data_IF_666760290914
#
_entry.id   IF_666760290914
#
_cell.length_a   1.000
_cell.length_b   1.000
_cell.length_c   1.000
_cell.angle_alpha   90.00
_cell.angle_beta   90.00
_cell.angle_gamma   90.00
#
_symmetry.space_group_name_H-M   'P 1'
#
loop_
_entity.id
_entity.type
_entity.pdbx_description
1 polymer ?
#
# COMPACT_ATOMS: atom_id res chain seq x y z
N UNK A 1 -4.76 4.42 -6.96
CA UNK A 1 -4.37 5.47 -6.06
C UNK A 1 -5.83 5.61 -5.01
N UNK A 2 -5.15 5.44 -3.87
CA UNK A 2 -5.97 5.63 -2.71
C UNK A 2 -6.07 7.34 -2.13
N UNK A 3 -7.12 8.06 -1.77
CA UNK A 3 -6.85 9.50 -1.20
C UNK A 3 -7.97 9.59 0.12
N UNK A 4 -7.60 10.52 0.79
CA UNK A 4 -7.94 10.85 2.15
C UNK A 4 -8.04 12.31 2.33
N UNK A 5 -9.27 12.60 2.79
CA UNK A 5 -9.66 14.16 3.25
C UNK A 5 -9.27 14.22 4.44
N UNK A 6 -9.19 13.17 5.42
CA UNK A 6 -9.35 13.05 6.46
C UNK A 6 -10.61 12.41 7.87
N UNK A 7 -11.43 12.47 6.39
CA UNK A 7 -13.40 11.97 7.08
C UNK A 7 -13.33 10.75 5.98
N UNK A 8 -13.08 10.94 4.99
CA UNK A 8 -13.38 9.67 3.84
C UNK A 8 -12.18 9.26 2.58
N UNK A 9 -11.89 7.99 2.69
CA UNK A 9 -11.04 7.68 1.50
C UNK A 9 -11.67 7.07 0.60
N UNK A 10 -10.94 7.63 -0.70
CA UNK A 10 -11.61 7.83 -2.02
C UNK A 10 -10.40 6.25 -3.46
N UNK A 11 -10.96 5.72 -3.76
CA UNK A 11 -10.19 4.91 -4.50
C UNK A 11 -10.57 4.92 -6.02
N UNK A 12 -9.52 4.92 -6.55
CA UNK A 12 -9.40 4.84 -8.12
C UNK A 12 -8.42 4.05 -8.48
N UNK A 13 -8.80 2.94 -9.48
CA UNK A 13 -7.64 2.10 -9.75
C UNK A 13 -8.34 0.72 -10.76
N UNK A 14 -7.33 0.75 -11.59
CA UNK A 14 -7.74 -0.05 -13.07
C UNK A 14 -6.64 -0.38 -13.88
N UNK A 15 -6.92 -1.56 -14.91
CA UNK A 15 -5.26 -2.16 -15.78
C UNK A 15 -5.40 -0.98 -16.64
N UNK A 16 -3.95 -0.95 -16.88
CA UNK A 16 -3.56 -0.21 -18.20
C UNK A 16 -2.66 1.16 -17.21
N UNK A 17 -2.51 1.61 -18.35
CA UNK A 17 -1.04 2.86 -18.55
C UNK A 17 -1.74 4.09 -17.33
N UNK A 18 -0.86 4.80 -16.50
CA UNK A 18 -1.48 5.87 -15.26
C UNK A 18 -2.48 6.92 -16.01
N UNK A 19 -2.47 7.09 -17.48
CA UNK A 19 -3.01 8.06 -18.36
C UNK A 19 -4.09 7.70 -18.80
N UNK A 20 -4.17 6.26 -18.65
CA UNK A 20 -5.88 5.87 -19.14
C UNK A 20 -6.56 5.47 -17.91
N UNK A 21 -6.11 5.22 -16.85
CA UNK A 21 -6.86 4.77 -15.72
C UNK A 21 -7.17 6.14 -15.26
N UNK A 22 -6.79 7.11 -15.19
CA UNK A 22 -6.61 8.36 -14.00
C UNK A 22 -6.72 9.62 -15.82
N UNK A 23 -8.23 9.97 -16.03
CA UNK A 23 -8.39 10.81 -16.58
C UNK A 23 -9.06 12.40 -16.07
N UNK A 24 -9.11 13.46 -16.33
CA UNK A 24 -9.51 14.92 -16.01
C UNK A 24 -10.79 14.52 -14.86
N UNK A 25 -12.06 14.06 -15.86
CA UNK A 25 -13.23 13.67 -15.30
C UNK A 25 -13.52 12.61 -14.02
N UNK A 26 -11.93 11.64 -13.53
CA UNK A 26 -11.93 10.98 -12.88
C UNK A 26 -10.79 11.90 -11.47
N UNK A 27 -9.91 12.13 -12.21
CA UNK A 27 -8.71 12.81 -11.02
C UNK A 27 -8.83 13.87 -10.35
N UNK A 28 -10.28 15.10 -10.66
CA UNK A 28 -10.64 15.56 -10.25
C UNK A 28 -11.48 15.71 -8.97
N UNK A 29 -12.17 14.49 -8.85
CA UNK A 29 -13.08 13.98 -7.55
C UNK A 29 -11.79 12.75 -6.36
N UNK A 30 -10.57 13.41 -6.63
CA UNK A 30 -9.63 12.92 -6.42
C UNK A 30 -9.07 13.88 -4.87
N UNK A 31 -9.67 14.26 -4.25
CA UNK A 31 -8.82 15.65 -3.59
C UNK A 31 -8.93 14.76 -1.79
N UNK A 32 -7.68 15.07 -1.78
CA UNK A 32 -7.22 14.38 -0.01
C UNK A 32 -5.88 15.40 0.60
N UNK A 33 -5.72 15.09 1.40
CA UNK A 33 -4.28 15.32 2.13
C UNK A 33 -2.98 14.50 2.24
N UNK A 34 -3.47 13.29 2.23
CA UNK A 34 -3.26 12.09 2.02
C UNK A 34 -3.31 11.35 0.87
N UNK A 35 -2.19 10.79 0.40
CA UNK A 35 -2.70 9.45 -0.66
C UNK A 35 -1.33 8.54 -1.00
N UNK A 36 -1.93 7.51 -1.35
CA UNK A 36 -0.79 6.75 -2.21
C UNK A 36 -1.37 5.90 -3.33
N UNK A 37 -0.21 5.73 -4.06
CA UNK A 37 -0.29 5.48 -5.64
C UNK A 37 0.11 3.39 -5.71
N UNK A 38 0.15 3.08 -6.91
CA UNK A 38 0.86 1.89 -7.38
C UNK A 38 0.71 1.57 -8.92
N UNK A 39 1.65 1.48 -9.04
CA UNK A 39 1.48 1.26 -10.73
C UNK A 39 2.27 -0.34 -10.92
N UNK A 40 1.85 -1.79 -11.09
CA UNK A 40 1.50 -2.54 -11.03
C UNK A 40 1.89 -2.95 -12.42
N UNK A 41 3.73 -3.73 -12.10
CA UNK A 41 4.13 -4.66 -13.99
C UNK A 41 3.15 -5.96 -13.27
N UNK A 42 2.63 -6.82 -14.21
CA UNK A 42 2.21 -7.76 -14.06
C UNK A 42 2.56 -8.75 -14.18
N UNK A 43 3.84 -9.24 -13.37
CA UNK A 43 4.32 -10.64 -13.13
C UNK A 43 3.69 -11.91 -12.52
N UNK A 44 3.21 -12.79 -13.26
CA UNK A 44 3.17 -14.66 -12.61
C UNK A 44 1.40 -14.24 -12.05
N UNK A 45 0.60 -13.75 -12.53
CA UNK A 45 -0.99 -13.93 -11.70
C UNK A 45 -1.69 -13.39 -12.89
N UNK A 46 -3.16 -13.44 -12.24
CA UNK A 46 -4.35 -13.14 -13.11
C UNK A 46 -4.49 -11.15 -13.52
N UNK A 47 -4.46 -11.07 -14.40
CA UNK A 47 -4.73 -9.38 -14.91
C UNK A 47 -5.78 -8.85 -14.67
N UNK A 48 -6.62 -9.65 -13.04
CA UNK A 48 -7.91 -8.67 -12.71
C UNK A 48 -7.81 -7.53 -12.22
N UNK A 49 -8.51 -6.67 -11.82
CA UNK A 49 -8.87 -5.39 -11.75
C UNK A 49 -8.46 -5.05 -9.94
N UNK A 50 -9.53 -6.33 -9.61
CA UNK A 50 -9.16 -7.37 -7.93
C UNK A 50 -7.60 -7.15 -7.17
N UNK A 51 -6.77 -7.19 -8.67
CA UNK A 51 -5.40 -7.84 -8.13
C UNK A 51 -4.75 -6.14 -8.18
N UNK A 52 -5.43 -5.33 -8.72
CA UNK A 52 -4.53 -4.26 -9.09
C UNK A 52 -4.71 -2.99 -7.42
N UNK A 53 -3.69 -2.40 -6.81
CA UNK A 53 -2.86 -1.39 -6.04
C UNK A 53 -3.52 -0.08 -5.90
N UNK A 54 -3.61 0.69 -4.70
CA UNK A 54 -3.55 0.10 -3.77
C UNK A 54 -4.85 -0.51 -3.13
N UNK A 55 -4.64 -1.98 -2.45
CA UNK A 55 -6.23 -2.71 -1.63
C UNK A 55 -6.60 -1.76 -0.66
N UNK A 56 -8.10 -1.65 -0.65
CA UNK A 56 -8.09 -1.23 0.25
C UNK A 56 -9.68 -1.76 1.05
N UNK A 57 -9.61 -2.22 3.06
CA UNK A 57 -10.51 -2.74 3.35
C UNK A 57 -10.59 -2.02 4.54
N UNK A 58 -12.22 -2.44 5.26
CA UNK A 58 -12.11 -1.82 6.70
C UNK A 58 -11.91 -3.00 7.68
N UNK A 59 -11.14 -3.01 8.84
CA UNK A 59 -10.88 -3.53 10.21
C UNK A 59 -11.20 -2.43 11.04
N UNK A 60 -10.68 -3.32 12.39
CA UNK A 60 -10.60 -2.72 13.46
C UNK A 60 -9.59 -1.30 13.56
N UNK A 61 -9.36 -0.94 12.80
CA UNK A 61 -8.31 0.37 12.71
C UNK A 61 -8.91 1.34 11.57
N UNK A 62 -10.37 0.91 11.39
CA UNK A 62 -10.73 1.85 10.22
C UNK A 62 -10.63 1.68 8.68
N UNK A 63 -10.43 2.68 7.94
CA UNK A 63 -10.27 1.62 6.49
C UNK A 63 -8.98 2.29 6.34
N UNK A 64 -8.37 0.69 6.19
CA UNK A 64 -6.65 0.79 6.11
C UNK A 64 -6.75 0.36 4.12
N UNK A 65 -5.43 1.47 3.78
CA UNK A 65 -5.04 1.32 2.15
C UNK A 65 -4.05 0.59 2.12
N UNK A 66 -3.37 -0.35 1.46
CA UNK A 66 -2.18 -0.74 1.40
C UNK A 66 -1.50 -0.43 0.10
N UNK A 67 -0.25 -0.20 -0.54
CA UNK A 67 0.48 -0.97 -1.32
C UNK A 67 1.95 -1.41 -1.18
N UNK A 68 2.14 -2.37 -1.95
CA UNK A 68 2.98 -3.20 -1.87
C UNK A 68 4.60 -3.30 -2.82
N UNK A 69 5.23 -3.37 -2.94
CA UNK A 69 6.10 -3.75 -3.92
C UNK A 69 7.28 -4.85 -3.27
N UNK A 70 7.32 -6.04 -3.44
CA UNK A 70 7.91 -7.25 -3.71
C UNK A 70 7.86 -8.31 -3.58
N UNK A 71 7.95 -9.04 -2.90
CA UNK A 71 7.57 -10.79 -2.98
C UNK A 71 7.68 -11.44 -2.02
N UNK A 72 6.74 -12.23 -1.19
CA UNK A 72 6.63 -13.10 0.17
C UNK A 72 7.24 -14.29 -0.47
N UNK A 73 8.43 -14.65 0.55
CA UNK A 73 8.30 -16.23 0.32
C UNK A 73 8.05 -16.71 1.37
N UNK A 74 7.28 -16.81 2.10
CA UNK A 74 6.68 -17.51 2.94
C UNK A 74 4.94 -16.96 2.41
N UNK A 75 4.38 -16.77 1.61
CA UNK A 75 3.10 -16.30 1.33
C UNK A 75 2.11 -17.66 1.68
N UNK A 76 2.67 -18.40 1.41
CA UNK A 76 1.46 -19.91 1.65
C UNK A 76 1.43 -20.22 2.65
N UNK A 77 2.47 -20.01 3.63
CA UNK A 77 2.35 -20.45 4.70
C UNK A 77 1.72 -19.40 5.72
N UNK A 78 1.66 -17.84 5.52
CA UNK A 78 0.98 -17.01 5.79
C UNK A 78 -0.52 -17.17 5.66
N UNK A 79 -1.00 -17.29 4.06
CA UNK A 79 -1.90 -17.33 3.61
C UNK A 79 -3.08 -18.93 4.41
N UNK A 80 -2.60 -19.62 4.00
CA UNK A 80 -2.75 -20.61 5.17
C UNK A 80 -3.39 -20.88 6.77
N UNK A 81 -2.17 -20.28 7.50
CA UNK A 81 -2.54 -19.62 8.78
C UNK A 81 -3.52 -18.65 9.00
N UNK A 82 -4.04 -17.84 8.01
CA UNK A 82 -5.13 -16.71 8.14
C UNK A 82 -6.58 -17.51 7.70
N UNK A 83 -6.38 -18.38 6.84
CA UNK A 83 -7.34 -19.15 6.24
C UNK A 83 -8.45 -20.27 7.10
N UNK A 84 -7.19 -20.88 8.20
CA UNK A 84 -7.59 -21.40 9.10
C UNK A 84 -7.93 -20.68 10.50
N UNK A 85 -7.94 -19.38 10.31
CA UNK A 85 -8.63 -18.37 11.05
C UNK A 85 -9.44 -17.87 10.46
N UNK A 86 -10.13 -18.18 9.44
CA UNK A 86 -11.43 -18.03 8.91
C UNK A 86 -11.39 -16.56 8.17
N UNK A 87 -10.28 -16.31 7.52
CA UNK A 87 -9.63 -15.30 6.94
C UNK A 87 -10.06 -15.34 4.87
N UNK A 88 -10.88 -14.55 4.12
CA UNK A 88 -11.36 -14.97 3.20
C UNK A 88 -10.56 -13.89 1.88
N UNK A 89 -9.75 -14.77 0.71
CA UNK A 89 -8.77 -14.05 0.35
C UNK A 89 -9.81 -13.72 -1.15
N UNK A 90 -9.68 -12.46 -1.65
CA UNK A 90 -10.81 -12.16 -2.63
C UNK A 90 -9.35 -11.87 -3.90
N UNK A 91 -8.35 -11.72 -3.63
CA UNK A 91 -7.10 -11.52 -4.51
C UNK A 91 -5.63 -12.55 -4.54
N UNK A 92 -5.10 -12.53 -5.80
CA UNK A 92 -4.40 -13.29 -5.00
C UNK A 92 -3.02 -12.09 -4.95
N UNK A 93 -2.72 -11.71 -4.52
CA UNK A 93 -1.45 -10.45 -4.33
C UNK A 93 -1.10 -11.04 -2.60
N UNK A 94 0.29 -10.59 -2.35
CA UNK A 94 0.42 -10.43 -1.29
C UNK A 94 0.38 -9.31 -0.36
N UNK A 95 -0.54 -8.33 -0.70
CA UNK A 95 -0.63 -7.15 -0.32
C UNK A 95 -2.02 -7.62 0.56
N UNK A 96 -2.77 -8.30 0.28
CA UNK A 96 -3.94 -8.89 1.32
C UNK A 96 -3.55 -10.02 2.39
N UNK A 97 -2.59 -10.50 1.61
CA UNK A 97 -1.91 -11.54 3.27
C UNK A 97 -1.31 -10.24 4.53
N UNK A 98 -0.73 -9.42 3.70
CA UNK A 98 0.00 -8.38 4.16
C UNK A 98 -1.54 -6.90 5.37
N UNK A 99 -2.35 -7.23 4.42
CA UNK A 99 -3.80 -6.69 5.02
C UNK A 99 -4.00 -6.93 6.63
N UNK A 100 -4.39 -8.51 6.34
CA UNK A 100 -4.72 -9.42 6.90
C UNK A 100 -4.12 -9.65 8.28
N UNK A 101 -2.69 -9.51 7.73
CA UNK A 101 -1.95 -9.51 9.08
C UNK A 101 -2.30 -8.17 9.97
N UNK A 102 -2.28 -7.45 9.62
CA UNK A 102 -2.34 -6.05 9.98
C UNK A 102 -3.71 -6.28 10.66
N UNK A 103 -4.78 -6.02 9.94
CA UNK A 103 -6.30 -6.35 10.42
C UNK A 103 -6.57 -7.38 11.72
N UNK A 104 -5.34 -8.62 11.82
CA UNK A 104 -5.62 -9.60 12.89
C UNK A 104 -4.88 -8.66 14.46
N UNK A 105 -4.39 -7.94 14.69
CA UNK A 105 -3.66 -7.36 15.73
C UNK A 105 -4.48 -6.21 15.98
N UNK A 106 -5.89 -6.44 16.26
CA UNK A 106 -6.64 -5.71 16.60
C UNK A 106 -6.73 -4.57 17.79
N UNK A 107 -6.18 -5.41 18.95
CA UNK A 107 -5.57 -3.93 20.00
C UNK A 107 -4.52 -3.40 20.20
N UNK A 108 -3.97 -3.47 19.36
CA UNK A 108 -2.34 -2.94 19.24
C UNK A 108 -2.90 -1.02 18.62
N UNK A 109 -1.90 -0.33 18.71
CA UNK A 109 -1.97 0.26 17.48
C UNK A 109 -2.10 0.15 16.02
N UNK A 110 -2.00 1.60 15.49
CA UNK A 110 -1.73 1.14 13.96
C UNK A 110 -0.27 0.96 13.82
N UNK A 111 0.94 1.38 14.57
CA UNK A 111 2.15 1.30 14.12
C UNK A 111 2.78 -0.29 14.79
N UNK A 112 2.04 0.07 15.77
CA UNK A 112 2.65 -1.75 16.53
C UNK A 112 2.27 -2.72 15.41
N UNK A 113 0.75 -2.88 15.11
CA UNK A 113 0.12 -4.13 14.53
C UNK A 113 0.65 -3.91 13.09
N UNK A 114 1.31 -2.89 12.35
CA UNK A 114 2.28 -3.04 11.41
C UNK A 114 3.74 -3.27 11.85
N UNK A 115 4.42 -3.07 12.61
CA UNK A 115 5.33 -3.93 13.26
C UNK A 115 5.11 -5.32 13.61
N UNK A 116 4.16 -5.74 14.01
CA UNK A 116 4.04 -6.78 14.44
C UNK A 116 4.02 -7.59 12.92
N UNK A 117 2.78 -7.39 12.37
CA UNK A 117 2.69 -8.22 11.02
C UNK A 117 3.99 -8.24 10.11
N UNK A 118 4.95 -6.86 9.67
CA UNK A 118 5.98 -7.15 9.32
C UNK A 118 6.97 -8.05 9.60
N UNK A 119 7.16 -8.11 10.91
CA UNK A 119 8.19 -9.12 11.62
C UNK A 119 7.59 -10.89 11.21
N UNK A 120 6.74 -10.39 10.69
CA UNK A 120 6.26 -12.26 10.55
C UNK A 120 6.43 -12.05 8.87
N UNK A 121 7.11 -11.40 7.80
CA UNK A 121 7.61 -11.62 6.57
C UNK A 121 8.67 -11.93 6.12
N UNK A 122 8.41 -12.44 5.39
CA UNK A 122 9.79 -13.01 4.76
C UNK A 122 9.62 -12.74 3.70
N UNK A 123 11.23 -12.35 2.88
CA UNK A 123 11.13 -11.66 1.56
C UNK A 123 11.41 -10.22 1.03
N UNK A 124 11.49 -9.49 -0.07
CA UNK A 124 11.57 -8.40 0.08
C UNK A 124 10.34 -7.63 0.35
N UNK A 125 10.14 -7.00 0.84
CA UNK A 125 8.96 -5.62 0.57
C UNK A 125 9.36 -4.71 0.84
N UNK A 126 8.48 -3.86 0.36
CA UNK A 126 8.47 -2.24 0.60
C UNK A 126 6.65 -1.90 0.49
N UNK A 127 6.28 -1.31 1.70
CA UNK A 127 5.17 -0.93 1.89
C UNK A 127 4.51 0.14 2.00
N UNK A 128 3.78 0.93 1.54
CA UNK A 128 2.94 2.17 2.24
C UNK A 128 1.46 2.33 2.29
N UNK A 129 1.43 2.43 3.74
CA UNK A 129 0.20 2.28 4.32
C UNK A 129 -0.65 3.12 4.65
N UNK A 130 -1.91 4.08 4.23
CA UNK A 130 -2.74 4.65 4.77
C UNK A 130 -4.04 4.51 5.74
N UNK A 131 -4.48 5.41 6.69
CA UNK A 131 -5.71 5.21 6.95
C UNK A 131 -6.34 6.50 6.66
N UNK A 132 -7.17 7.14 7.56
CA UNK A 132 -7.80 8.16 6.88
C UNK A 132 -6.86 9.64 7.19
N UNK A 133 -5.99 9.50 8.58
CA UNK A 133 -5.60 10.30 9.22
C UNK A 133 -3.78 10.06 9.03
N UNK A 134 -3.45 9.03 9.02
CA UNK A 134 -1.61 8.23 9.10
C UNK A 134 -1.82 7.82 7.98
N UNK A 135 0.20 8.14 7.35
CA UNK A 135 0.91 7.13 6.29
C UNK A 135 2.03 6.66 6.96
N UNK A 136 2.23 5.40 6.62
CA UNK A 136 3.03 4.96 6.99
C UNK A 136 4.14 3.94 5.83
N UNK A 137 5.56 4.24 5.46
CA UNK A 137 6.49 3.59 5.16
C UNK A 137 7.09 2.51 5.67
N UNK A 138 7.26 1.61 5.22
CA UNK A 138 7.88 0.11 5.58
C UNK A 138 8.70 -0.36 4.76
N UNK A 139 9.70 -0.40 5.43
CA UNK A 139 11.21 -1.44 3.87
C UNK A 139 11.38 -2.70 4.91
N UNK A 140 11.73 -3.90 4.22
CA UNK A 140 12.41 -4.76 4.54
C UNK A 140 13.47 -4.82 5.32
N UNK A 141 14.12 -5.63 6.09
CA UNK A 141 15.04 -5.50 6.90
C UNK A 141 16.61 -5.46 6.10
N UNK A 142 16.21 -5.98 4.88
CA UNK A 142 17.86 -6.23 4.34
C UNK A 142 17.77 -4.96 3.54
N UNK A 143 16.68 -4.04 3.27
CA UNK A 143 16.42 -3.15 2.40
C UNK A 143 16.54 -3.05 0.85
N UNK A 144 16.10 -4.61 0.50
CA UNK A 144 15.90 -5.34 -0.56
C UNK A 144 15.73 -4.43 -1.87
N UNK A 145 14.20 -3.89 -1.64
CA UNK A 145 13.55 -2.91 -2.53
C UNK A 145 13.72 -1.57 -1.85
N UNK A 146 13.83 -0.55 -2.88
CA UNK A 146 14.21 0.85 -2.72
C UNK A 146 12.68 1.63 -2.26
N UNK A 147 13.12 2.43 -1.15
CA UNK A 147 11.93 3.13 -0.53
C UNK A 147 12.75 4.34 -0.11
N UNK A 148 12.37 5.69 -0.88
CA UNK A 148 12.97 7.15 -0.88
C UNK A 148 11.85 7.74 0.22
N UNK A 149 12.20 8.77 1.01
CA UNK A 149 11.75 9.81 1.92
C UNK A 149 12.21 11.03 1.11
N UNK A 150 11.06 11.97 0.46
CA UNK A 150 11.58 13.34 0.18
C UNK A 150 10.39 13.93 0.59
N UNK A 151 10.57 15.20 0.70
CA UNK A 151 9.78 16.61 0.70
C UNK A 151 9.15 17.27 -0.56
N UNK A 152 8.33 17.90 -0.71
CA UNK A 152 7.73 18.35 -1.75
C UNK A 152 6.88 20.12 -1.02
N UNK A 153 7.32 21.15 -0.98
CA UNK A 153 6.87 22.11 0.06
C UNK A 153 6.74 21.75 1.36
N UNK A 154 5.68 21.62 1.86
CA UNK A 154 5.58 21.20 3.27
C UNK A 154 5.13 20.08 3.60
N UNK A 155 5.05 19.26 2.86
CA UNK A 155 4.33 17.14 2.88
C UNK A 155 5.86 16.18 2.51
N UNK A 156 5.23 15.96 3.21
CA UNK A 156 6.78 14.61 3.14
C UNK A 156 5.92 13.63 1.79
N UNK A 157 6.66 12.83 1.31
CA UNK A 157 6.68 12.23 0.14
C UNK A 157 7.67 10.74 0.09
N UNK A 158 6.99 9.50 -0.21
CA UNK A 158 7.43 8.81 0.00
C UNK A 158 7.31 7.78 -1.61
N UNK A 159 8.64 7.25 -2.04
CA UNK A 159 8.45 6.65 -3.89
C UNK A 159 9.58 5.65 -3.38
N UNK A 160 9.74 4.85 -4.45
CA UNK A 160 10.20 3.47 -4.96
C UNK A 160 11.57 4.16 -5.52
N UNK A 161 11.43 5.48 -6.54
CA UNK A 161 12.76 6.31 -6.74
C UNK A 161 13.14 7.41 -6.54
N UNK A 162 13.98 8.25 -6.46
CA UNK A 162 14.02 9.50 -5.98
C UNK A 162 13.76 10.48 -7.04
N UNK A 163 13.68 10.44 -8.80
CA UNK A 163 13.28 10.61 -9.73
C UNK A 163 11.74 11.35 -9.03
N UNK A 164 10.64 10.59 -8.53
CA UNK A 164 9.46 11.00 -8.78
C UNK A 164 9.50 12.76 -8.12
N UNK A 165 10.96 12.50 -6.38
CA UNK A 165 10.70 13.93 -6.23
C UNK A 165 11.34 15.43 -7.15
N UNK A 166 12.14 14.76 -8.13
CA UNK A 166 12.59 16.02 -8.57
C UNK A 166 11.54 16.25 -9.94
N UNK A 167 10.27 15.34 -10.78
CA UNK A 167 9.51 15.60 -10.69
C UNK A 167 8.06 16.50 -10.49
N UNK A 168 8.32 16.62 -9.41
CA UNK A 168 7.37 16.65 -8.20
C UNK A 168 7.94 18.59 -7.78
N UNK A 169 9.12 18.85 -7.96
CA UNK A 169 9.94 19.97 -7.53
C UNK A 169 10.34 20.01 -5.99
N UNK A 170 10.25 18.59 -5.20
CA UNK A 170 10.70 18.24 -4.64
C UNK A 170 12.32 17.87 -3.68
N UNK A 171 12.25 17.65 -2.93
CA UNK A 171 13.76 17.67 -2.30
C UNK A 171 13.96 15.95 -1.87
N UNK A 172 15.31 15.23 -2.22
CA UNK A 172 15.47 14.05 -1.68
C UNK A 172 15.54 14.17 0.08
N UNK A 173 15.21 13.27 0.88
CA UNK A 173 16.03 13.93 2.17
C UNK A 173 16.95 12.12 2.27
N UNK A 174 16.64 11.06 2.03
CA UNK A 174 17.11 9.76 2.51
C UNK A 174 16.23 8.62 1.65
#
# INVERSE_FOLDING_TARGET
MVVSDGKRLLAQKDLGLVSRVFNPDNLHLLKGRIGIGHVRYGTSGSNYVANAQPLMAGCSKGILAVAHNGSLLNRTQLSKKLEERGALFQTSTDTEIIMNLIAGFSKETLEEAVALAAAQLVGSFVLVIMTKDTLIGVRDPYGLRPLCLGKVEDAFVLASESCAFSVLGGEFLR
#
